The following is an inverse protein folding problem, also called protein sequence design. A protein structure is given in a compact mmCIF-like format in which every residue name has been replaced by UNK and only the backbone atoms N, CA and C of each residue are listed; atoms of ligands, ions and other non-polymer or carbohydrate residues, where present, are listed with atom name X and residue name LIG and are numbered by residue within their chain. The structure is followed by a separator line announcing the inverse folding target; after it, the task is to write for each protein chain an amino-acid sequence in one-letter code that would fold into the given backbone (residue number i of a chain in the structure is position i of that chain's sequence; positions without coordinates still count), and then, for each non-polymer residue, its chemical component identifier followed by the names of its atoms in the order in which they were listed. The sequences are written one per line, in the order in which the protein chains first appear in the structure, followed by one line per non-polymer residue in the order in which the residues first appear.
data_IF_952653133111
#
_entry.id   IF_952653133111
#
_cell.length_a   1.000
_cell.length_b   1.000
_cell.length_c   1.000
_cell.angle_alpha   90.00
_cell.angle_beta   90.00
_cell.angle_gamma   90.00
#
_symmetry.space_group_name_H-M   'P 1'
#
loop_
_entity.id
_entity.type
_entity.pdbx_description
1 polymer ?
#
# COMPACT_ATOMS: atom_id res chain seq x y z
N UNK A 1 -25.60 -15.59 0.78
CA UNK A 1 -24.03 -15.64 0.39
C UNK A 1 -23.80 -14.79 -0.05
N UNK A 2 -22.96 -13.74 0.19
CA UNK A 2 -22.31 -13.09 -0.58
C UNK A 2 -21.04 -13.85 -1.45
N UNK A 3 -21.22 -13.90 -2.83
CA UNK A 3 -20.24 -14.60 -3.78
C UNK A 3 -18.45 -14.60 -3.81
N UNK A 4 -17.94 -14.75 -3.97
CA UNK A 4 -16.48 -14.75 -3.77
C UNK A 4 -16.20 -13.32 -4.30
N UNK A 5 -15.69 -12.55 -3.55
CA UNK A 5 -15.62 -11.12 -3.72
C UNK A 5 -14.32 -11.31 -4.77
N UNK A 6 -14.85 -10.51 -6.32
CA UNK A 6 -13.81 -10.35 -7.16
C UNK A 6 -12.78 -9.96 -6.78
N UNK A 7 -11.84 -10.66 -6.71
CA UNK A 7 -10.50 -10.37 -6.15
C UNK A 7 -10.02 -9.39 -7.50
N UNK A 8 -9.63 -8.10 -6.17
CA UNK A 8 -9.31 -6.62 -7.30
C UNK A 8 -7.91 -7.12 -7.79
N UNK A 9 -8.06 -7.16 -9.08
CA UNK A 9 -6.83 -7.16 -9.82
C UNK A 9 -5.89 -5.88 -9.99
N UNK A 10 -4.84 -6.23 -9.75
CA UNK A 10 -3.47 -5.23 -9.75
C UNK A 10 -2.88 -4.82 -11.15
N UNK A 11 -2.27 -4.13 -11.81
CA UNK A 11 -1.65 -3.60 -12.39
C UNK A 11 -0.63 -2.95 -12.13
N UNK A 12 0.62 -3.70 -12.10
CA UNK A 12 2.15 -2.85 -11.79
C UNK A 12 2.55 -2.96 -13.14
N UNK A 13 3.34 -1.95 -12.94
CA UNK A 13 4.85 -1.09 -14.01
C UNK A 13 5.20 -2.56 -13.76
N UNK A 14 6.57 -2.51 -14.87
CA UNK A 14 7.47 -3.32 -14.71
C UNK A 14 8.29 -2.50 -14.02
N UNK A 15 9.43 -3.39 -12.91
CA UNK A 15 9.90 -2.93 -11.81
C UNK A 15 11.21 -2.25 -12.59
N UNK A 16 12.29 -1.14 -12.36
CA UNK A 16 13.40 -1.00 -13.07
C UNK A 16 14.63 -2.41 -13.10
N UNK A 17 15.23 -2.33 -14.23
CA UNK A 17 16.20 -3.43 -14.66
C UNK A 17 16.79 -4.61 -13.71
N UNK A 18 17.34 -3.54 -12.26
CA UNK A 18 18.28 -4.46 -11.80
C UNK A 18 16.97 -5.23 -10.61
N UNK A 19 15.91 -4.77 -10.14
CA UNK A 19 14.83 -5.75 -9.49
C UNK A 19 14.23 -6.27 -10.27
N UNK A 20 14.62 -6.09 -12.01
CA UNK A 20 13.29 -7.23 -12.48
C UNK A 20 14.54 -8.07 -12.99
N UNK A 21 15.77 -8.26 -13.02
CA UNK A 21 16.68 -9.15 -12.71
C UNK A 21 16.87 -9.97 -11.58
N UNK A 22 16.94 -9.52 -10.35
CA UNK A 22 16.76 -10.24 -8.90
C UNK A 22 15.37 -11.74 -9.29
N UNK A 23 13.89 -10.55 -9.58
CA UNK A 23 13.02 -10.65 -9.41
C UNK A 23 12.84 -12.07 -10.17
N UNK A 24 13.90 -12.25 -11.46
CA UNK A 24 13.38 -13.20 -12.23
C UNK A 24 14.36 -14.52 -12.05
N UNK A 25 15.25 -14.42 -11.36
CA UNK A 25 16.94 -15.11 -10.48
C UNK A 25 15.47 -15.89 -9.54
N UNK A 26 14.99 -15.11 -8.77
CA UNK A 26 14.53 -15.51 -7.65
C UNK A 26 13.51 -16.63 -8.33
N UNK A 27 12.30 -15.84 -9.14
CA UNK A 27 11.65 -17.07 -9.48
C UNK A 27 12.34 -18.03 -9.79
N UNK A 28 13.10 -17.90 -10.94
CA UNK A 28 13.89 -19.57 -11.74
C UNK A 28 14.48 -20.01 -10.68
N UNK A 29 15.15 -20.27 -9.54
CA UNK A 29 15.42 -20.94 -8.43
C UNK A 29 14.40 -21.29 -7.78
N UNK A 30 13.39 -20.50 -7.73
CA UNK A 30 12.01 -21.73 -7.02
C UNK A 30 10.82 -22.18 -8.10
N UNK A 31 11.50 -22.47 -9.32
CA UNK A 31 10.93 -22.59 -10.10
C UNK A 31 9.35 -22.26 -10.56
N UNK A 32 9.20 -21.10 -10.24
CA UNK A 32 8.12 -20.00 -10.40
C UNK A 32 8.04 -19.72 -11.54
N UNK A 33 6.86 -19.02 -12.05
CA UNK A 33 6.49 -18.15 -12.96
C UNK A 33 6.74 -16.39 -12.07
N UNK A 34 7.58 -15.50 -13.05
CA UNK A 34 7.76 -14.31 -12.61
C UNK A 34 6.41 -13.58 -12.08
N UNK A 35 5.10 -13.56 -12.42
CA UNK A 35 4.10 -12.77 -12.49
C UNK A 35 3.65 -13.26 -10.52
N UNK A 36 3.68 -14.73 -10.68
CA UNK A 36 3.59 -15.15 -9.69
C UNK A 36 4.71 -15.45 -8.03
N UNK A 37 5.63 -15.22 -8.87
CA UNK A 37 7.08 -14.70 -7.96
C UNK A 37 6.64 -13.15 -7.49
N UNK A 38 6.57 -12.35 -8.22
CA UNK A 38 6.24 -10.66 -7.71
C UNK A 38 4.68 -10.83 -6.60
N UNK A 39 3.53 -11.40 -6.62
CA UNK A 39 2.53 -11.30 -6.33
C UNK A 39 3.38 -11.66 -4.93
N UNK A 40 4.10 -13.16 -4.32
CA UNK A 40 4.43 -13.75 -3.41
C UNK A 40 5.60 -12.56 -2.88
N UNK A 41 6.48 -11.95 -3.22
CA UNK A 41 7.21 -10.73 -3.00
C UNK A 41 6.56 -9.50 -2.19
N UNK A 42 5.17 -8.98 -2.85
CA UNK A 42 4.61 -8.25 -2.77
C UNK A 42 3.98 -8.55 -1.72
N UNK A 43 3.27 -9.95 -0.97
CA UNK A 43 2.83 -10.26 0.06
C UNK A 43 3.57 -10.12 1.28
N UNK A 44 4.54 -10.53 0.86
CA UNK A 44 5.85 -10.92 2.26
C UNK A 44 6.36 -9.51 2.94
N UNK A 45 6.16 -7.96 1.59
CA UNK A 45 6.50 -7.06 2.30
C UNK A 45 5.37 -6.36 2.69
N UNK A 46 4.36 -6.60 2.27
CA UNK A 46 3.36 -6.04 3.47
C UNK A 46 2.77 -7.07 4.17
N UNK A 47 3.12 -7.60 4.84
CA UNK A 47 3.65 -8.60 6.29
C UNK A 47 4.35 -7.89 7.20
N UNK A 48 5.42 -7.84 6.15
CA UNK A 48 6.83 -7.19 6.99
C UNK A 48 6.44 -5.90 7.56
N UNK A 49 5.40 -4.82 6.83
CA UNK A 49 5.23 -3.82 6.76
C UNK A 49 4.19 -3.94 7.76
N UNK A 50 3.44 -4.51 8.54
CA UNK A 50 2.29 -5.07 8.93
C UNK A 50 1.98 -4.19 9.76
N UNK A 51 3.06 -3.82 10.99
CA UNK A 51 3.15 -2.84 12.27
C UNK A 51 2.84 -1.32 12.17
N UNK A 52 3.63 -1.03 10.59
CA UNK A 52 3.98 0.30 10.34
C UNK A 52 2.02 0.67 9.57
N UNK A 53 2.00 -0.49 9.40
CA UNK A 53 0.85 -0.17 8.22
C UNK A 53 -0.67 0.13 9.23
N UNK A 54 -1.03 -0.48 10.46
CA UNK A 54 -1.31 -0.95 11.20
C UNK A 54 -1.28 0.64 12.81
N UNK A 55 -0.19 1.10 12.67
CA UNK A 55 -0.01 2.29 13.60
C UNK A 55 -1.06 3.51 12.77
N UNK A 56 -0.64 3.35 11.58
CA UNK A 56 -0.68 4.85 10.89
C UNK A 56 -2.91 4.32 10.76
N UNK A 57 -3.26 3.24 10.74
CA UNK A 57 -5.05 3.02 10.73
C UNK A 57 -5.14 3.38 12.08
N UNK A 58 -4.46 2.90 13.00
CA UNK A 58 -4.45 3.36 14.50
C UNK A 58 -4.78 4.96 14.31
N UNK A 59 -3.84 5.72 13.95
CA UNK A 59 -3.71 6.89 14.47
C UNK A 59 -5.22 7.26 13.69
N UNK A 60 -5.19 7.12 12.08
CA UNK A 60 -6.62 7.51 11.73
C UNK A 60 -8.14 7.36 12.09
N UNK A 61 -7.62 6.09 12.95
CA UNK A 61 -9.23 5.47 13.87
C UNK A 61 -9.49 6.15 14.34
N UNK A 62 -8.58 6.57 15.26
CA UNK A 62 -8.56 7.91 16.93
C UNK A 62 -9.26 9.23 16.45
N UNK A 63 -8.93 9.71 14.80
CA UNK A 63 -9.26 11.11 14.42
C UNK A 63 -10.99 10.42 13.98
N UNK A 64 -10.98 10.13 13.36
CA UNK A 64 -12.64 9.14 13.03
C UNK A 64 -13.57 8.59 13.47
N UNK A 65 -12.92 8.28 14.97
CA UNK A 65 -14.02 7.50 15.59
C UNK A 65 -14.24 5.78 15.64
N UNK A 66 -12.53 5.38 14.63
CA UNK A 66 -12.69 3.78 14.01
C UNK A 66 -11.82 3.31 14.76
N UNK A 67 -12.58 2.37 14.59
CA UNK A 67 -11.07 1.16 14.79
C UNK A 67 -9.74 0.67 13.43
N UNK A 68 -8.54 0.42 14.13
CA UNK A 68 -7.65 0.54 12.75
C UNK A 68 -8.60 -0.59 12.08
N UNK A 69 -9.04 -1.98 12.01
CA UNK A 69 -9.65 -2.38 11.53
C UNK A 69 -10.35 -2.04 10.08
N UNK A 70 -11.50 -0.90 11.15
CA UNK A 70 -12.58 -0.73 9.67
C UNK A 70 -11.83 0.32 8.99
N UNK A 71 -10.40 0.85 9.43
CA UNK A 71 -9.74 1.83 8.53
C UNK A 71 -9.18 1.65 7.66
N UNK A 72 -8.59 0.23 7.47
CA UNK A 72 -8.13 -0.96 6.70
C UNK A 72 -9.31 -1.27 6.15
N UNK A 73 -10.87 -1.97 6.20
CA UNK A 73 -11.56 -1.62 5.59
C UNK A 73 -12.08 -0.79 4.59
N UNK A 74 -12.22 0.31 4.85
CA UNK A 74 -12.14 1.77 4.37
C UNK A 74 -11.68 1.61 3.73
N UNK A 75 -10.52 1.63 3.62
CA UNK A 75 -9.33 1.40 2.54
C UNK A 75 -9.20 0.86 1.57
N UNK A 76 -9.67 -0.36 1.61
CA UNK A 76 -10.27 -1.35 0.66
C UNK A 76 -11.39 -1.29 -0.24
N UNK A 77 -12.72 -0.96 0.54
CA UNK A 77 -13.51 -1.00 -0.01
C UNK A 77 -14.04 0.69 -0.65
N UNK A 78 -14.04 1.69 0.07
CA UNK A 78 -13.70 3.07 -0.68
C UNK A 78 -12.61 3.90 -0.59
N UNK A 79 -11.29 3.63 -1.30
CA UNK A 79 -10.02 4.37 -0.79
C UNK A 79 -10.29 6.13 -1.49
N UNK A 80 -11.62 6.11 -2.11
CA UNK A 80 -11.92 7.70 -2.13
C UNK A 80 -12.69 8.45 -1.25
N UNK A 81 -13.25 7.48 -0.45
CA UNK A 81 -13.82 8.47 0.73
C UNK A 81 -12.29 8.49 1.97
N UNK A 82 -11.66 6.96 2.13
CA UNK A 82 -10.64 7.11 2.95
C UNK A 82 -9.89 8.67 2.69
N UNK A 83 -9.71 8.59 1.31
CA UNK A 83 -8.33 10.00 1.01
C UNK A 83 -9.10 11.29 1.44
N UNK A 84 -10.72 11.54 1.24
CA UNK A 84 -11.19 12.21 1.61
C UNK A 84 -11.40 12.79 3.09
N UNK A 85 -11.63 11.68 3.96
CA UNK A 85 -11.20 11.53 5.59
C UNK A 85 -9.59 12.02 5.92
N UNK A 86 -8.79 11.64 5.44
CA UNK A 86 -7.10 11.80 5.55
C UNK A 86 -7.12 13.72 5.14
N UNK A 87 -7.86 13.48 4.17
CA UNK A 87 -7.53 15.25 3.62
C UNK A 87 -7.66 16.31 4.30
N UNK A 88 -9.34 16.20 4.92
CA UNK A 88 -9.70 16.80 6.24
C UNK A 88 -9.05 16.76 7.05
N UNK A 89 -8.49 15.87 8.17
CA UNK A 89 -7.65 15.32 8.82
C UNK A 89 -6.76 16.57 9.40
N UNK A 90 -6.10 17.21 8.43
CA UNK A 90 -5.08 17.93 8.84
C UNK A 90 -4.04 17.06 8.57
N UNK A 91 -2.67 17.76 8.01
CA UNK A 91 -1.04 17.35 7.53
C UNK A 91 -0.90 17.13 9.05
N UNK A 92 -0.23 15.74 9.25
CA UNK A 92 0.72 15.71 10.03
C UNK A 92 2.00 16.58 10.28
N UNK A 93 2.78 16.88 8.97
CA UNK A 93 3.51 17.89 8.58
C UNK A 93 2.99 19.27 8.55
N UNK A 94 3.00 19.66 9.29
CA UNK A 94 3.04 21.37 9.02
C UNK A 94 3.98 21.92 8.00
N UNK A 95 3.87 23.55 6.69
CA UNK A 95 4.39 23.43 6.44
C UNK A 95 5.87 24.35 6.59
N UNK A 96 5.68 23.83 7.81
CA UNK A 96 7.02 24.31 8.29
C UNK A 96 8.17 23.20 8.58
N UNK A 97 7.80 21.57 8.43
CA UNK A 97 8.50 20.70 8.32
C UNK A 97 9.27 20.25 6.88
N UNK A 98 9.29 21.18 6.34
CA UNK A 98 10.32 21.37 4.93
C UNK A 98 9.63 20.75 3.96
N UNK A 99 9.95 20.84 2.17
CA UNK A 99 9.48 20.02 1.47
C UNK A 99 9.78 18.35 1.36
N UNK A 100 8.73 17.87 0.80
CA UNK A 100 8.50 16.40 0.97
C UNK A 100 9.73 15.96 -0.31
N UNK A 101 10.24 14.98 0.32
CA UNK A 101 11.29 14.66 -0.50
C UNK A 101 11.07 13.91 -2.15
N UNK A 102 9.75 13.43 -1.69
CA UNK A 102 8.99 12.48 -3.08
C UNK A 102 7.87 13.68 -3.89
N UNK A 103 7.91 14.81 -2.97
CA UNK A 103 7.36 15.84 -3.70
C UNK A 103 8.20 16.49 -5.33
N UNK A 104 7.19 15.67 -6.15
CA UNK A 104 7.84 15.94 -7.82
C UNK A 104 8.05 17.75 -7.74
N UNK A 105 9.52 18.01 -8.31
CA UNK A 105 10.31 19.10 -8.78
C UNK A 105 9.25 19.00 -9.83
N UNK A 106 8.26 19.92 -9.88
CA UNK A 106 7.65 19.99 -11.70
C UNK A 106 8.82 21.11 -12.07
N UNK A 107 9.18 21.06 -13.46
CA UNK A 107 9.52 21.31 -13.90
C UNK A 107 10.74 22.67 -14.04
#
# INVERSE_FOLDING_TARGET
MPGPTERKRIHLNAPPEYEMKLLTALATFLGRKVSTQASAALAMYLRQSHDRILSQAEYYGNKWGMTKWEVLDLCYDDPTRAKELMDASGTVHSVEDGPDVFSETGE
#
